data_IF_508548396367
#
_entry.id   IF_508548396367
#
_cell.length_a   1.000
_cell.length_b   1.000
_cell.length_c   1.000
_cell.angle_alpha   90.00
_cell.angle_beta   90.00
_cell.angle_gamma   90.00
#
_symmetry.space_group_name_H-M   'P 1'
#
loop_
_entity.id
_entity.type
_entity.pdbx_description
1 polymer ?
#
# COMPACT_ATOMS: atom_id res chain seq x y z
N UNK A 1 -6.20 -12.97 -5.33
CA UNK A 1 -5.56 -13.98 -4.25
C UNK A 1 -4.02 -13.99 -4.42
N UNK A 2 -3.85 -13.07 -3.41
CA UNK A 2 -2.72 -12.93 -2.91
C UNK A 2 -2.25 -13.75 -1.79
N UNK A 3 -1.29 -14.95 -2.30
CA UNK A 3 -0.63 -15.34 -1.18
C UNK A 3 -0.06 -14.94 -0.11
N UNK A 4 -0.40 -15.41 1.29
CA UNK A 4 0.90 -14.69 2.44
C UNK A 4 2.18 -14.64 1.98
N UNK A 5 2.79 -16.37 1.42
CA UNK A 5 3.96 -16.48 1.05
C UNK A 5 4.76 -15.47 0.06
N UNK A 6 3.41 -14.92 -0.89
CA UNK A 6 4.21 -14.00 -2.12
C UNK A 6 4.97 -12.69 -1.49
N UNK A 7 3.82 -12.01 -0.16
CA UNK A 7 3.59 -11.24 0.58
C UNK A 7 5.19 -11.02 1.19
N UNK A 8 5.54 -12.35 2.32
CA UNK A 8 6.46 -12.44 2.79
C UNK A 8 7.73 -12.57 2.34
N UNK A 9 7.55 -13.26 0.95
CA UNK A 9 8.39 -13.10 -0.09
C UNK A 9 9.11 -11.75 -0.90
N UNK A 10 7.54 -11.06 -1.22
CA UNK A 10 8.39 -9.72 -1.09
C UNK A 10 8.93 -9.04 -0.44
N UNK A 11 8.26 -8.54 0.92
CA UNK A 11 9.14 -8.12 2.22
C UNK A 11 10.64 -8.60 2.04
N UNK A 12 10.99 -10.04 2.17
CA UNK A 12 12.38 -10.63 2.50
C UNK A 12 12.77 -9.65 1.39
N UNK A 13 13.21 -9.70 0.28
CA UNK A 13 13.20 -9.49 -0.92
C UNK A 13 13.96 -7.42 -0.78
N UNK A 14 12.91 -7.40 -0.58
CA UNK A 14 13.00 -5.78 -0.02
C UNK A 14 13.86 -5.65 1.06
N UNK A 15 13.64 -6.48 1.84
CA UNK A 15 14.35 -5.86 3.44
C UNK A 15 16.19 -6.33 2.86
N UNK A 16 16.16 -7.67 2.35
CA UNK A 16 17.74 -7.60 1.42
C UNK A 16 18.03 -6.66 0.08
N UNK A 17 17.32 -5.90 -0.47
CA UNK A 17 17.65 -4.65 -1.38
C UNK A 17 18.09 -3.53 -0.55
N UNK A 18 17.20 -3.21 0.64
CA UNK A 18 17.48 -1.95 1.67
C UNK A 18 16.46 -1.01 0.92
N UNK A 19 15.89 -0.94 -0.02
CA UNK A 19 15.12 0.24 -0.78
C UNK A 19 13.36 -0.59 -1.57
N UNK A 20 12.82 -0.10 -1.79
CA UNK A 20 12.05 -0.45 -2.51
C UNK A 20 12.07 -0.71 -3.89
N UNK A 21 11.10 -1.48 -4.89
CA UNK A 21 11.22 -1.82 -5.75
C UNK A 21 10.10 -0.78 -6.84
N UNK A 22 10.29 -0.81 -7.88
CA UNK A 22 9.16 -0.76 -9.62
C UNK A 22 7.91 -1.69 -9.30
N UNK A 23 7.88 -2.38 -8.47
CA UNK A 23 6.73 -3.22 -8.17
C UNK A 23 6.24 -3.52 -6.76
N UNK A 24 7.25 -2.92 -5.80
CA UNK A 24 6.07 -2.86 -4.51
C UNK A 24 7.31 -1.43 -3.49
N UNK A 25 6.67 -1.06 -2.80
CA UNK A 25 6.20 0.74 -2.44
C UNK A 25 6.08 0.57 -1.41
N UNK A 26 7.05 0.74 -0.54
CA UNK A 26 6.58 0.23 1.06
C UNK A 26 6.20 2.14 1.73
N UNK A 27 5.11 2.66 2.49
CA UNK A 27 4.62 3.89 2.91
C UNK A 27 4.55 3.38 4.52
N UNK A 28 4.84 4.08 5.23
CA UNK A 28 4.80 3.90 7.07
C UNK A 28 3.45 4.78 7.08
N UNK A 29 2.60 5.47 6.55
CA UNK A 29 1.43 5.63 6.93
C UNK A 29 0.89 5.70 8.26
N UNK A 30 1.34 6.11 9.03
CA UNK A 30 0.90 5.52 10.31
C UNK A 30 -0.54 5.92 11.24
N UNK A 31 -1.29 7.13 10.45
CA UNK A 31 -2.28 7.73 11.21
C UNK A 31 -3.18 7.94 9.75
N UNK A 32 -2.76 8.22 8.50
CA UNK A 32 -3.65 8.13 7.53
C UNK A 32 -2.73 8.26 6.20
N UNK A 33 -3.41 7.74 5.24
CA UNK A 33 -2.66 7.69 4.03
C UNK A 33 -2.22 9.20 3.55
N UNK A 34 -0.88 9.02 3.06
CA UNK A 34 -0.43 10.25 2.30
C UNK A 34 -0.77 10.32 1.19
N UNK A 35 -1.11 11.81 0.44
CA UNK A 35 -1.43 12.36 -0.74
C UNK A 35 -0.53 11.30 -1.68
N UNK A 36 0.82 11.13 -1.63
CA UNK A 36 1.78 10.37 -2.19
C UNK A 36 1.47 9.41 -2.34
N UNK A 37 0.86 8.44 -1.57
CA UNK A 37 -0.25 6.84 -2.19
C UNK A 37 -1.01 7.07 -2.77
N UNK A 38 -1.66 8.13 -3.06
CA UNK A 38 -2.54 8.49 -4.57
C UNK A 38 -1.77 8.38 -6.17
N UNK A 39 -0.31 8.88 -6.03
CA UNK A 39 0.35 8.69 -6.99
C UNK A 39 1.40 7.46 -7.49
N UNK A 40 1.61 6.81 -6.22
CA UNK A 40 2.05 5.27 -6.40
C UNK A 40 0.52 4.32 -7.04
N UNK A 41 -0.68 4.40 -6.21
CA UNK A 41 -1.46 3.87 -6.65
C UNK A 41 -1.85 4.04 -8.38
N UNK A 42 -1.78 5.42 -8.77
CA UNK A 42 -1.77 6.27 -10.35
C UNK A 42 -1.24 5.57 -10.91
N UNK A 43 0.48 5.41 -10.47
CA UNK A 43 1.46 5.01 -11.12
C UNK A 43 1.58 3.48 -11.45
N UNK A 44 0.46 2.65 -10.43
CA UNK A 44 0.42 1.18 -11.03
C UNK A 44 -0.32 0.98 -11.54
N UNK A 45 -1.29 2.05 -11.68
CA UNK A 45 -2.61 1.49 -12.38
C UNK A 45 -2.02 1.87 -13.81
N UNK A 46 -1.54 2.91 -14.06
CA UNK A 46 -0.93 3.06 -15.51
C UNK A 46 0.32 2.04 -16.22
N UNK A 47 1.04 1.80 -15.32
CA UNK A 47 2.27 1.25 -15.80
C UNK A 47 2.16 -0.31 -15.57
N UNK A 48 2.12 -0.91 -14.52
CA UNK A 48 2.31 -2.33 -13.70
C UNK A 48 1.25 -2.53 -12.72
N UNK A 49 0.52 -3.90 -12.69
CA UNK A 49 0.55 -4.09 -11.44
C UNK A 49 1.52 -4.24 -10.52
N UNK A 50 1.07 -3.54 -8.93
CA UNK A 50 2.46 -3.58 -7.76
C UNK A 50 1.30 -4.21 -6.70
N UNK A 51 2.24 -3.70 -5.67
CA UNK A 51 2.37 -4.48 -4.10
C UNK A 51 2.52 -2.93 -3.66
N UNK A 52 1.32 -2.04 -2.78
CA UNK A 52 1.38 -1.51 -1.42
C UNK A 52 1.57 -1.83 -0.69
N UNK A 53 2.71 -1.83 0.68
CA UNK A 53 2.90 -2.43 1.87
C UNK A 53 2.11 -0.70 2.51
N UNK A 54 1.08 -0.91 2.86
CA UNK A 54 1.09 0.50 3.87
C UNK A 54 0.93 0.02 5.71
N UNK A 55 1.82 0.81 6.02
CA UNK A 55 2.19 0.76 7.80
C UNK A 55 3.39 0.03 7.95
N UNK A 56 4.33 0.07 6.80
CA UNK A 56 5.93 -0.47 6.62
C UNK A 56 6.52 0.93 6.40
N UNK A 57 7.78 0.68 7.09
CA UNK A 57 8.54 2.09 6.83
C UNK A 57 9.77 1.42 6.08
N UNK A 58 10.87 2.21 4.80
CA UNK A 58 11.34 1.24 4.45
C UNK A 58 12.55 1.50 5.09
N UNK A 59 12.77 3.00 5.65
CA UNK A 59 14.05 3.23 6.26
C UNK A 59 14.41 2.67 7.85
N UNK A 60 13.65 2.10 8.28
CA UNK A 60 13.27 1.20 9.47
C UNK A 60 13.84 -0.25 8.86
N UNK A 61 13.75 -0.35 7.78
CA UNK A 61 14.21 -1.50 7.15
C UNK A 61 12.86 -3.00 6.83
N UNK A 62 11.82 -2.05 6.66
CA UNK A 62 10.54 -2.24 6.31
C UNK A 62 9.90 -3.34 7.27
N UNK A 63 10.09 -2.69 8.49
CA UNK A 63 9.23 -2.94 9.72
C UNK A 63 8.04 -2.23 9.96
N UNK A 64 7.24 -2.99 10.54
CA UNK A 64 5.60 -2.52 10.91
C UNK A 64 5.75 -1.56 11.68
N UNK A 65 5.30 -0.31 11.18
CA UNK A 65 5.09 1.05 12.64
C UNK A 65 4.26 0.78 13.53
N UNK A 66 5.00 0.99 14.68
CA UNK A 66 4.19 1.09 15.93
C UNK A 66 2.42 2.08 15.50
N UNK A 67 1.88 1.86 16.16
CA UNK A 67 0.54 1.99 16.16
C UNK A 67 0.28 2.48 14.83
N UNK A 68 0.60 1.66 13.84
CA UNK A 68 -0.40 1.87 12.59
C UNK A 68 -1.63 0.59 12.92
N UNK A 69 -3.09 2.00 12.10
CA UNK A 69 -4.14 1.46 12.52
C UNK A 69 -4.43 0.99 10.97
N UNK A 70 -4.33 -0.36 10.80
CA UNK A 70 -4.98 -1.17 9.97
C UNK A 70 -6.30 -0.90 8.99
N UNK A 71 -7.11 -1.07 10.00
CA UNK A 71 -8.56 -0.88 9.58
C UNK A 71 -9.04 0.76 9.17
N UNK A 72 -8.38 1.77 9.94
CA UNK A 72 -8.66 2.88 9.22
C UNK A 72 -7.55 3.27 8.19
N UNK A 73 -6.66 2.85 8.01
CA UNK A 73 -6.10 2.73 6.52
C UNK A 73 -6.91 2.29 5.27
N UNK A 74 -7.48 0.90 5.93
CA UNK A 74 -8.47 0.47 4.57
C UNK A 74 -9.66 1.12 4.40
N UNK A 75 -10.21 1.66 5.62
CA UNK A 75 -11.02 2.47 5.44
C UNK A 75 -10.99 4.18 4.58
N UNK A 76 -9.66 4.63 4.87
CA UNK A 76 -8.84 5.72 4.36
C UNK A 76 -8.91 5.36 2.67
N UNK A 77 -8.31 4.35 2.44
CA UNK A 77 -8.06 3.61 0.96
C UNK A 77 -9.40 3.14 0.30
N UNK A 78 -10.30 2.68 0.85
CA UNK A 78 -11.30 2.55 0.10
C UNK A 78 -12.23 3.95 -0.03
N UNK A 79 -12.29 4.79 0.99
CA UNK A 79 -12.34 5.72 0.26
C UNK A 79 -11.97 6.98 -0.62
N UNK A 80 -10.97 7.07 -0.71
CA UNK A 80 -10.04 7.65 -1.76
C UNK A 80 -10.26 7.35 -3.02
N UNK A 81 -9.98 5.80 -3.29
CA UNK A 81 -10.03 5.34 -4.37
C UNK A 81 -11.82 5.30 -5.35
N UNK A 82 -12.32 5.90 -4.40
CA UNK A 82 -13.83 6.86 -4.55
C UNK A 82 -15.05 5.52 -4.39
N UNK A 83 -14.56 4.44 -4.03
CA UNK A 83 -15.85 3.48 -3.89
C UNK A 83 -16.74 4.02 -2.58
N UNK A 84 -16.51 4.59 -1.76
CA UNK A 84 -17.13 5.25 -0.77
C UNK A 84 -18.09 6.45 -0.61
N UNK A 85 -17.81 7.11 -2.04
CA UNK A 85 -18.31 8.20 -2.24
C UNK A 85 -17.82 9.22 -3.87
N UNK A 86 -17.98 9.51 -4.63
CA UNK A 86 -18.04 10.04 -5.71
C UNK A 86 -17.75 11.31 -5.97
N UNK A 87 -17.47 12.29 -4.56
CA UNK A 87 -17.18 13.73 -4.25
C UNK A 87 -15.96 13.43 -3.50
N UNK A 88 -15.56 12.58 -3.35
CA UNK A 88 -13.72 12.42 -2.54
C UNK A 88 -13.21 11.76 -3.15
N UNK A 89 -13.07 11.01 -4.66
CA UNK A 89 -12.20 10.09 -4.98
C UNK A 89 -11.28 11.23 -5.63
N UNK A 90 -9.65 10.83 -5.23
CA UNK A 90 -8.53 10.62 -5.68
C UNK A 90 -8.26 10.36 -6.79
N UNK A 91 -8.53 9.41 -7.50
CA UNK A 91 -8.81 8.55 -8.59
C UNK A 91 -9.38 9.08 -9.65
N UNK A 92 -9.56 9.27 -11.30
CA UNK A 92 -10.53 9.46 -12.18
C UNK A 92 -10.89 8.09 -12.29
N UNK A 93 -10.28 7.36 -12.30
CA UNK A 93 -10.37 6.09 -12.87
C UNK A 93 -9.70 4.76 -11.95
N UNK A 94 -10.45 4.06 -10.84
CA UNK A 94 -9.69 3.77 -10.01
C UNK A 94 -9.11 2.37 -10.62
N UNK A 95 -8.29 1.50 -10.42
CA UNK A 95 -7.51 0.52 -10.66
C UNK A 95 -8.06 -0.72 -9.89
N UNK A 96 -8.77 -1.67 -10.68
CA UNK A 96 -8.70 -3.07 -10.00
C UNK A 96 -7.97 -3.44 -9.18
N UNK A 97 -8.49 -3.35 -6.96
CA UNK A 97 -7.68 -3.85 -6.26
C UNK A 97 -7.90 -4.58 -5.66
N UNK A 98 -7.03 -5.56 -5.03
CA UNK A 98 -7.32 -6.87 -3.92
C UNK A 98 -6.79 -6.18 -2.71
N UNK A 99 -7.22 -6.23 -1.37
CA UNK A 99 -6.37 -6.00 0.11
C UNK A 99 -7.01 -7.56 0.51
N UNK A 100 -5.05 -7.44 1.04
CA UNK A 100 -5.07 -8.54 1.96
C UNK A 100 -4.44 -7.88 3.25
N UNK A 101 -4.98 -8.17 4.42
CA UNK A 101 -3.98 -8.33 5.70
C UNK A 101 -3.69 -8.82 6.12
N UNK A 102 -2.35 -8.33 6.44
CA UNK A 102 -1.24 -9.28 7.22
C UNK A 102 -0.65 -8.73 8.58
N UNK A 103 -1.47 -9.94 9.43
CA UNK A 103 -0.19 -9.76 11.10
C UNK A 103 0.72 -10.75 10.81
N UNK A 104 2.01 -9.88 11.10
CA UNK A 104 3.02 -10.26 11.22
C UNK A 104 3.72 -10.94 13.35
#
# INVERSE_FOLDING_TARGET
>A
MIDRKEVIYTINRLRSQGKDDAYCEAKACTHSLSADVWETVSAFANTHSGIILLGVDERHGFEPCPGFDTPRAIDQFVEGIGDGSPSGAHLANPPRYELARLEM
#
